data_IF_564496808813
#
_entry.id   IF_564496808813
#
_cell.length_a   1.000
_cell.length_b   1.000
_cell.length_c   1.000
_cell.angle_alpha   90.00
_cell.angle_beta   90.00
_cell.angle_gamma   90.00
#
_symmetry.space_group_name_H-M   'P 1'
#
loop_
_entity.id
_entity.type
_entity.pdbx_description
1 polymer ?
#
# COMPACT_ATOMS: atom_id res chain seq x y z
N UNK A 1 95.48 -33.27 7.06
CA UNK A 1 95.09 -33.16 6.42
C UNK A 1 93.64 -32.83 6.10
N UNK A 2 93.31 -31.77 5.66
CA UNK A 2 92.04 -31.24 6.00
C UNK A 2 90.53 -31.71 5.52
N UNK A 3 89.54 -32.53 6.46
CA UNK A 3 88.11 -32.72 5.48
C UNK A 3 87.43 -31.56 6.36
N UNK A 4 86.73 -31.21 5.08
CA UNK A 4 85.50 -29.50 5.10
C UNK A 4 84.41 -30.46 5.77
N UNK A 5 83.90 -29.73 6.80
CA UNK A 5 82.20 -30.48 7.28
C UNK A 5 81.31 -29.90 6.09
N UNK A 6 80.13 -30.52 5.74
CA UNK A 6 79.26 -29.96 4.98
C UNK A 6 77.79 -29.67 5.71
N UNK A 7 77.39 -28.52 5.84
CA UNK A 7 76.20 -27.99 6.64
C UNK A 7 75.05 -28.54 5.91
N UNK A 8 74.28 -29.38 6.14
CA UNK A 8 72.77 -29.31 5.61
C UNK A 8 71.70 -28.37 6.16
N UNK A 9 71.36 -27.50 5.92
CA UNK A 9 70.48 -26.32 5.72
C UNK A 9 68.83 -27.10 5.91
N UNK A 10 68.25 -27.38 6.78
CA UNK A 10 66.77 -27.83 6.70
C UNK A 10 65.93 -26.41 6.65
N UNK A 11 65.23 -26.17 5.47
CA UNK A 11 64.49 -25.31 5.41
C UNK A 11 62.97 -25.55 5.67
N UNK A 12 62.83 -25.45 6.40
CA UNK A 12 60.91 -25.44 6.94
C UNK A 12 60.02 -24.84 6.11
N UNK A 13 58.89 -25.30 5.31
CA UNK A 13 58.39 -24.66 4.31
C UNK A 13 57.04 -24.57 6.25
N UNK A 14 56.62 -23.44 6.22
CA UNK A 14 55.70 -22.69 7.04
C UNK A 14 54.56 -22.79 6.04
N UNK A 15 53.86 -23.97 5.55
CA UNK A 15 52.57 -23.67 4.80
C UNK A 15 51.44 -22.57 5.87
N UNK A 16 51.45 -20.99 5.47
CA UNK A 16 50.20 -20.86 6.73
C UNK A 16 49.02 -20.53 5.47
N UNK A 17 48.03 -21.65 5.71
CA UNK A 17 46.84 -21.55 5.34
C UNK A 17 45.86 -20.88 5.66
N UNK A 18 45.93 -19.43 5.19
CA UNK A 18 44.36 -18.38 5.05
C UNK A 18 43.28 -19.24 4.98
N UNK A 19 42.63 -19.53 6.35
CA UNK A 19 40.83 -19.66 5.79
C UNK A 19 40.47 -18.90 5.44
N UNK A 20 40.09 -18.21 4.37
CA UNK A 20 38.87 -17.58 4.06
C UNK A 20 38.08 -17.33 4.76
N UNK A 21 37.53 -16.85 5.63
CA UNK A 21 36.03 -16.88 6.86
C UNK A 21 35.31 -15.60 5.23
N UNK A 22 34.98 -16.22 4.51
CA UNK A 22 33.67 -15.42 4.24
C UNK A 22 32.41 -15.31 4.60
N UNK A 23 32.33 -13.53 5.21
CA UNK A 23 31.22 -13.14 6.14
C UNK A 23 30.12 -13.16 5.15
N UNK A 24 28.74 -13.62 4.59
CA UNK A 24 28.10 -13.35 4.14
C UNK A 24 27.62 -12.18 4.90
N UNK A 25 27.40 -11.30 4.21
CA UNK A 25 26.84 -9.71 4.81
C UNK A 25 25.46 -9.84 4.55
N UNK A 26 24.97 -10.83 5.46
CA UNK A 26 23.48 -10.20 5.73
C UNK A 26 22.98 -8.78 5.48
N UNK A 27 23.00 -8.39 4.29
CA UNK A 27 22.38 -7.24 4.29
C UNK A 27 21.13 -6.87 5.21
N UNK A 28 21.58 -5.54 6.27
CA UNK A 28 20.96 -5.03 7.33
C UNK A 28 19.28 -5.16 6.61
N UNK A 29 17.72 -5.18 7.29
CA UNK A 29 17.18 -4.23 7.12
C UNK A 29 17.21 -3.10 6.62
N UNK A 30 16.85 -2.05 5.90
CA UNK A 30 17.14 -0.76 5.09
C UNK A 30 16.50 -0.38 6.89
N UNK A 31 17.49 0.51 7.12
CA UNK A 31 16.89 1.10 8.63
C UNK A 31 15.90 2.29 8.31
N UNK A 32 15.86 2.67 6.96
CA UNK A 32 14.67 4.17 6.92
C UNK A 32 13.11 3.22 6.34
N UNK A 33 13.30 2.05 5.95
CA UNK A 33 12.05 1.24 5.58
C UNK A 33 11.93 0.65 6.77
N UNK A 34 12.22 0.29 7.87
CA UNK A 34 12.02 -0.39 9.13
C UNK A 34 11.86 0.70 9.89
N UNK A 35 11.68 1.91 9.99
CA UNK A 35 11.49 3.47 10.60
C UNK A 35 10.29 3.92 10.38
N UNK A 36 9.70 3.68 8.89
CA UNK A 36 8.29 3.59 8.34
C UNK A 36 7.34 2.73 8.89
N UNK A 37 7.86 1.43 8.24
CA UNK A 37 6.90 0.39 8.73
C UNK A 37 6.67 0.61 10.07
N UNK A 38 7.45 0.61 11.16
CA UNK A 38 7.14 0.89 12.21
C UNK A 38 6.17 1.77 12.94
N UNK A 39 6.29 3.02 12.41
CA UNK A 39 5.66 4.36 12.91
C UNK A 39 4.50 3.84 12.11
N UNK A 40 4.14 3.86 11.05
CA UNK A 40 2.60 2.71 10.29
C UNK A 40 1.85 1.97 11.50
N UNK A 41 3.17 1.04 11.84
CA UNK A 41 2.10 -0.30 13.02
C UNK A 41 2.00 0.68 14.70
N UNK A 42 2.67 1.71 14.93
CA UNK A 42 2.00 2.64 15.93
C UNK A 42 0.88 3.40 15.53
N UNK A 43 0.71 3.96 14.51
CA UNK A 43 -0.60 4.38 14.00
C UNK A 43 -1.45 4.07 13.37
N UNK A 44 -1.39 2.44 13.26
CA UNK A 44 -2.17 1.32 12.94
C UNK A 44 -3.04 0.77 14.06
N UNK A 45 -2.14 0.88 15.15
CA UNK A 45 -2.81 0.40 16.81
C UNK A 45 -3.99 1.60 17.06
N UNK A 46 -3.84 2.53 17.17
CA UNK A 46 -4.43 3.31 17.17
C UNK A 46 -5.48 4.32 16.35
N UNK A 47 -5.64 3.67 15.38
CA UNK A 47 -6.62 3.71 13.98
C UNK A 47 -7.86 3.47 14.61
N UNK A 48 -9.05 4.43 14.21
CA UNK A 48 -10.28 4.05 14.62
C UNK A 48 -11.23 3.96 13.56
N UNK A 49 -10.63 5.33 12.65
CA UNK A 49 -11.40 6.10 11.84
C UNK A 49 -10.82 7.41 11.05
N UNK A 50 -10.92 7.57 9.53
CA UNK A 50 -10.42 8.46 9.06
C UNK A 50 -11.58 8.55 7.81
N UNK A 51 -11.41 10.46 7.68
CA UNK A 51 -11.89 10.42 6.31
C UNK A 51 -11.46 11.91 5.64
N UNK A 52 -11.22 11.87 4.38
CA UNK A 52 -10.64 12.57 3.59
C UNK A 52 -11.70 13.07 2.15
N UNK A 53 -10.95 14.04 1.81
CA UNK A 53 -11.56 14.70 0.66
C UNK A 53 -10.45 13.97 -0.31
N UNK A 54 -11.16 13.14 -1.73
CA UNK A 54 -9.83 12.19 -2.56
C UNK A 54 -10.37 13.08 -3.92
N UNK A 55 -9.01 12.95 -4.76
CA UNK A 55 -9.47 12.96 -5.82
C UNK A 55 -8.74 12.08 -6.75
N UNK A 56 -9.06 11.10 -7.82
CA UNK A 56 -8.84 10.12 -8.49
C UNK A 56 -8.39 9.99 -9.83
N UNK A 57 -7.46 10.20 -10.39
CA UNK A 57 -7.36 10.82 -11.99
C UNK A 57 -6.55 9.41 -12.44
N UNK A 58 -7.32 9.05 -13.34
CA UNK A 58 -7.11 7.91 -14.52
C UNK A 58 -6.06 8.69 -15.45
N UNK A 59 -4.95 8.32 -15.72
CA UNK A 59 -3.91 8.82 -16.76
C UNK A 59 -3.80 7.25 -17.78
N UNK A 60 -3.77 7.82 -18.95
CA UNK A 60 -3.39 6.61 -20.32
C UNK A 60 -1.54 6.95 -20.38
N UNK A 61 -0.98 6.08 -20.85
CA UNK A 61 0.59 5.83 -20.85
C UNK A 61 0.91 6.41 -22.09
N UNK A 62 -0.21 6.20 -23.28
CA UNK A 62 0.29 6.34 -24.60
C UNK A 62 0.32 7.75 -24.52
N UNK A 63 -0.69 8.67 -24.30
CA UNK A 63 -0.79 9.94 -24.17
C UNK A 63 -0.26 11.15 -22.99
N UNK A 64 -0.14 10.30 -21.81
CA UNK A 64 0.69 10.67 -20.93
C UNK A 64 -0.36 12.15 -20.55
N UNK A 65 -1.89 11.57 -20.23
CA UNK A 65 -2.76 12.90 -20.40
C UNK A 65 -3.55 11.93 -19.26
N UNK A 66 -4.49 13.11 -18.55
CA UNK A 66 -5.71 12.69 -17.44
C UNK A 66 -6.61 12.59 -18.26
N UNK A 67 -7.42 11.37 -18.15
CA UNK A 67 -8.76 11.00 -18.92
C UNK A 67 -9.86 11.40 -18.38
N UNK A 68 -9.69 10.77 -17.02
CA UNK A 68 -11.13 11.33 -15.95
C UNK A 68 -10.26 11.82 -14.71
N UNK A 69 -10.86 12.61 -13.76
CA UNK A 69 -10.80 12.82 -12.50
C UNK A 69 -12.40 12.98 -11.61
N UNK A 70 -12.04 11.62 -10.95
CA UNK A 70 -13.57 11.56 -9.96
C UNK A 70 -12.62 12.21 -8.78
N UNK A 71 -13.69 13.19 -7.90
CA UNK A 71 -13.70 13.37 -6.85
C UNK A 71 -15.14 13.13 -5.86
N UNK A 72 -14.75 13.55 -4.42
CA UNK A 72 -15.58 13.20 -3.29
C UNK A 72 -15.14 13.16 -2.09
N UNK A 73 -15.51 12.14 -1.18
CA UNK A 73 -15.04 12.11 0.05
C UNK A 73 -14.91 10.45 0.24
N UNK A 74 -13.80 10.22 0.96
CA UNK A 74 -13.80 8.69 1.28
C UNK A 74 -13.40 8.57 2.80
N UNK A 75 -14.31 7.26 3.10
CA UNK A 75 -13.90 7.21 4.65
C UNK A 75 -13.72 5.82 4.76
N UNK A 76 -12.61 5.69 6.01
CA UNK A 76 -12.51 4.44 6.77
C UNK A 76 -12.81 4.26 7.96
N UNK A 77 -13.17 2.66 8.25
CA UNK A 77 -13.11 2.71 10.02
C UNK A 77 -12.68 1.30 10.27
N UNK A 78 -12.52 1.26 11.57
CA UNK A 78 -12.52 -0.09 12.41
C UNK A 78 -13.46 -0.65 12.75
N UNK A 79 -14.25 -1.74 12.48
CA UNK A 79 -15.71 -2.01 12.75
C UNK A 79 -14.96 -4.02 13.37
N UNK A 80 -14.34 -3.66 14.68
CA UNK A 80 -13.76 -5.00 15.68
C UNK A 80 -13.08 -5.35 14.55
N UNK A 81 -12.59 -6.63 13.87
CA UNK A 81 -12.04 -7.20 13.50
C UNK A 81 -11.85 -6.29 11.48
N UNK A 82 -12.94 -5.96 11.12
CA UNK A 82 -13.22 -5.34 10.11
C UNK A 82 -12.82 -4.25 10.00
N UNK A 83 -12.49 -3.86 8.70
CA UNK A 83 -12.70 -2.81 7.94
C UNK A 83 -14.37 -2.16 7.10
N UNK A 84 -14.50 -1.53 7.17
CA UNK A 84 -15.22 -0.54 6.71
C UNK A 84 -15.03 0.29 5.77
N UNK A 85 -15.29 0.77 4.36
CA UNK A 85 -14.66 1.91 3.54
C UNK A 85 -16.29 2.61 2.62
N UNK A 86 -16.51 3.01 2.54
CA UNK A 86 -17.05 4.55 2.14
C UNK A 86 -16.50 5.62 0.95
N UNK A 87 -17.14 5.49 -0.35
CA UNK A 87 -16.77 6.95 -0.79
C UNK A 87 -18.05 7.40 -1.80
N UNK A 88 -17.99 8.39 -1.47
CA UNK A 88 -18.92 9.79 -2.14
C UNK A 88 -18.80 10.16 -3.28
N UNK A 89 -18.37 9.61 -4.21
CA UNK A 89 -18.32 10.40 -5.44
C UNK A 89 -18.92 11.58 -5.90
N UNK A 90 -18.69 12.44 -6.19
CA UNK A 90 -19.38 13.77 -6.25
C UNK A 90 -19.60 14.01 -7.58
N UNK A 91 -18.25 14.19 -8.61
CA UNK A 91 -18.06 14.47 -9.89
C UNK A 91 -17.11 13.44 -10.39
N UNK A 92 -17.07 12.76 -11.86
CA UNK A 92 -18.84 13.58 -12.62
C UNK A 92 -19.60 12.82 -12.81
N UNK A 93 -19.60 11.92 -12.53
CA UNK A 93 -21.56 11.50 -11.76
C UNK A 93 -21.21 11.02 -10.58
N UNK A 94 -22.41 11.16 -9.84
CA UNK A 94 -22.68 10.89 -8.80
C UNK A 94 -22.73 9.06 -8.31
N UNK A 95 -21.57 8.85 -7.57
CA UNK A 95 -21.89 7.58 -6.95
C UNK A 95 -21.34 7.29 -5.69
N UNK A 96 -21.91 5.86 -4.94
CA UNK A 96 -21.43 5.87 -3.42
C UNK A 96 -21.12 4.34 -3.84
N UNK A 97 -19.66 3.97 -3.23
CA UNK A 97 -19.07 3.09 -3.07
C UNK A 97 -19.22 2.36 -0.84
N UNK A 98 -19.58 1.37 -1.06
CA UNK A 98 -19.41 0.96 0.07
C UNK A 98 -19.04 -0.65 0.04
N UNK A 99 -17.65 -0.47 1.06
CA UNK A 99 -17.17 -2.11 1.48
C UNK A 99 -17.48 -2.33 2.98
N UNK A 100 -18.21 -3.34 2.97
CA UNK A 100 -18.64 -3.86 4.43
C UNK A 100 -18.78 -5.41 4.12
N UNK A 101 -18.19 -6.49 5.00
CA UNK A 101 -18.32 -7.49 5.21
C UNK A 101 -18.15 -8.70 4.43
N UNK A 102 -16.95 -7.55 2.90
CA UNK A 102 -16.15 -8.40 2.14
C UNK A 102 -16.92 -8.58 0.60
N UNK A 103 -17.97 -7.41 1.08
CA UNK A 103 -19.07 -7.06 -0.05
C UNK A 103 -18.67 -5.33 -0.50
N UNK A 104 -18.47 -5.39 -1.74
CA UNK A 104 -18.63 -3.42 -2.28
C UNK A 104 -19.78 -3.43 -3.06
N UNK A 105 -20.43 -2.83 -2.21
CA UNK A 105 -21.59 -2.49 -3.08
C UNK A 105 -21.90 -0.27 -4.02
N UNK A 106 -21.78 -0.71 -5.49
CA UNK A 106 -21.73 0.91 -5.90
C UNK A 106 -23.25 0.91 -6.44
N UNK A 107 -23.46 2.30 -5.56
CA UNK A 107 -25.32 2.65 -5.55
C UNK A 107 -24.51 3.84 -6.79
N UNK A 108 -25.75 3.70 -8.00
CA UNK A 108 -25.82 4.58 -9.13
C UNK A 108 -27.25 5.43 -8.91
N UNK A 109 -27.37 6.42 -8.75
CA UNK A 109 -28.73 7.24 -8.37
C UNK A 109 -29.44 7.30 -9.81
N UNK A 110 -28.55 7.71 -10.77
CA UNK A 110 -29.23 7.92 -11.86
C UNK A 110 -29.80 7.11 -12.61
N UNK A 111 -29.58 5.58 -12.32
CA UNK A 111 -30.19 4.54 -12.83
C UNK A 111 -30.86 3.61 -11.80
N UNK A 112 -30.81 4.07 -10.39
CA UNK A 112 -31.05 3.67 -9.16
C UNK A 112 -30.68 2.31 -9.21
N UNK A 113 -29.79 1.68 -9.36
CA UNK A 113 -28.90 0.08 -9.18
C UNK A 113 -27.95 0.31 -8.34
N UNK A 114 -27.91 -0.65 -7.52
CA UNK A 114 -26.58 -1.11 -6.81
C UNK A 114 -26.11 -2.55 -7.38
N UNK A 115 -24.68 -2.24 -7.54
CA UNK A 115 -24.11 -3.30 -8.12
C UNK A 115 -23.27 -4.13 -6.55
N UNK A 116 -23.22 -5.32 -6.92
CA UNK A 116 -23.03 -6.01 -5.55
C UNK A 116 -21.70 -6.79 -5.99
N UNK A 117 -20.51 -6.59 -5.74
CA UNK A 117 -19.72 -7.69 -6.07
C UNK A 117 -19.00 -8.48 -4.31
N UNK A 118 -18.82 -9.75 -4.73
CA UNK A 118 -18.31 -10.23 -3.47
C UNK A 118 -17.25 -10.26 -3.21
N UNK A 119 -16.09 -10.81 -2.52
CA UNK A 119 -15.17 -10.78 -2.59
C UNK A 119 -14.51 -11.85 -2.08
N UNK A 120 -15.08 -12.95 -1.73
CA UNK A 120 -15.34 -14.29 -1.47
C UNK A 120 -13.98 -15.00 -0.81
N UNK A 121 -13.54 -16.35 -1.38
CA UNK A 121 -12.17 -16.30 -1.06
C UNK A 121 -10.94 -15.22 -0.77
N UNK A 122 -11.02 -14.39 -1.41
CA UNK A 122 -10.47 -13.27 -1.95
C UNK A 122 -10.28 -11.98 -0.97
N UNK A 123 -11.50 -12.12 0.48
CA UNK A 123 -11.64 -10.94 1.01
C UNK A 123 -10.53 -10.42 2.04
N UNK A 124 -9.57 -11.12 2.37
CA UNK A 124 -8.27 -10.74 3.13
C UNK A 124 -7.24 -10.21 2.32
N UNK A 125 -7.16 -10.65 0.94
CA UNK A 125 -6.41 -9.77 0.02
C UNK A 125 -6.71 -8.67 -0.52
N UNK A 126 -7.63 -8.33 -0.88
CA UNK A 126 -8.91 -7.20 -0.98
C UNK A 126 -8.88 -6.07 -0.18
N UNK A 127 -9.37 -6.63 1.16
CA UNK A 127 -9.27 -5.95 2.46
C UNK A 127 -7.40 -5.00 2.67
N UNK A 128 -6.18 -6.21 2.44
CA UNK A 128 -5.66 -5.46 2.73
C UNK A 128 -4.83 -5.08 1.46
N UNK A 129 -5.21 -4.64 0.64
CA UNK A 129 -5.40 -3.47 -0.50
C UNK A 129 -6.02 -1.95 0.02
N UNK A 130 -7.45 -2.31 0.14
CA UNK A 130 -8.35 -1.02 0.51
C UNK A 130 -7.46 -0.33 1.62
N UNK A 131 -7.03 -1.04 2.37
CA UNK A 131 -6.32 -0.38 3.69
C UNK A 131 -4.80 0.07 3.68
N UNK A 132 -4.31 0.23 2.09
CA UNK A 132 -3.24 0.87 1.66
C UNK A 132 -2.88 2.36 2.09
N UNK A 133 -2.30 2.44 2.99
CA UNK A 133 -1.99 3.92 3.99
C UNK A 133 -3.33 4.52 4.94
N UNK A 134 -4.15 3.37 4.94
CA UNK A 134 -5.51 4.08 5.91
C UNK A 134 -5.79 3.14 6.81
N UNK A 135 -4.70 2.99 7.69
CA UNK A 135 -5.11 2.57 9.33
C UNK A 135 -4.22 0.91 9.02
N UNK A 136 -3.73 0.34 7.90
CA UNK A 136 -3.42 -1.07 8.08
C UNK A 136 -1.55 -0.95 8.80
N UNK A 137 -1.33 -2.21 9.28
CA UNK A 137 0.35 -1.47 9.82
C UNK A 137 0.85 -1.52 8.61
N UNK A 138 2.05 -1.26 8.64
CA UNK A 138 3.66 -1.54 7.88
C UNK A 138 3.97 -2.59 8.06
N UNK A 139 4.31 -3.68 9.36
CA UNK A 139 4.56 -4.74 9.13
C UNK A 139 3.56 -5.65 8.85
N UNK A 140 2.35 -5.39 8.38
CA UNK A 140 1.23 -6.11 7.69
C UNK A 140 1.26 -6.14 6.42
N UNK A 141 1.74 -5.17 6.13
CA UNK A 141 1.72 -4.74 4.60
C UNK A 141 2.81 -6.08 3.77
N UNK A 142 3.66 -6.25 4.21
CA UNK A 142 5.18 -6.95 4.04
C UNK A 142 4.39 -8.49 3.79
N UNK A 143 3.04 -8.82 4.51
CA UNK A 143 2.49 -10.05 4.01
C UNK A 143 2.19 -10.60 2.64
N UNK A 144 1.52 -9.32 2.30
CA UNK A 144 0.95 -9.04 0.87
C UNK A 144 1.73 -8.55 0.17
N UNK A 145 2.84 -7.44 0.18
CA UNK A 145 3.94 -6.72 -0.80
C UNK A 145 4.70 -6.98 -0.55
N UNK A 146 6.17 -6.87 -1.62
CA UNK A 146 7.31 -6.67 -1.07
C UNK A 146 7.23 -5.20 -1.39
N UNK A 147 7.96 -4.50 -0.37
CA UNK A 147 8.05 -3.37 0.08
C UNK A 147 9.60 -2.04 -0.28
N UNK A 148 9.90 -1.57 -0.97
CA UNK A 148 10.84 -1.00 -1.05
C UNK A 148 10.72 0.63 -0.40
N UNK A 149 11.79 1.11 0.30
CA UNK A 149 11.76 2.54 0.32
C UNK A 149 12.50 3.15 -0.84
N UNK A 150 11.63 4.07 -1.41
CA UNK A 150 12.28 4.89 -2.58
C UNK A 150 13.19 6.55 -2.31
N UNK A 151 12.36 6.86 -1.21
CA UNK A 151 13.10 8.30 -0.72
C UNK A 151 11.93 9.17 0.36
N UNK A 152 12.38 10.44 0.22
CA UNK A 152 11.71 11.35 0.53
C UNK A 152 10.94 12.71 -0.04
N UNK A 153 9.65 12.93 -0.11
CA UNK A 153 9.29 13.49 -1.50
C UNK A 153 7.78 14.54 -0.63
N UNK A 154 8.24 16.13 -0.79
CA UNK A 154 7.28 16.68 -0.22
C UNK A 154 5.71 16.59 -1.29
N UNK A 155 4.86 16.11 -1.05
CA UNK A 155 3.49 16.19 -1.54
C UNK A 155 2.62 17.63 -0.60
N UNK A 156 2.71 18.66 -1.55
CA UNK A 156 2.00 19.80 -1.32
C UNK A 156 2.72 20.24 0.01
N UNK A 157 1.65 20.43 1.56
CA UNK A 157 2.49 21.04 2.62
C UNK A 157 3.06 19.62 3.43
N UNK A 158 3.52 18.68 3.05
CA UNK A 158 3.45 17.56 3.87
C UNK A 158 4.78 16.73 3.50
N UNK A 159 5.98 16.83 4.25
CA UNK A 159 6.83 15.93 3.91
C UNK A 159 6.55 14.41 3.98
N UNK A 160 6.63 13.73 3.22
CA UNK A 160 6.37 12.45 2.66
C UNK A 160 7.51 11.50 2.56
N UNK A 161 6.93 10.11 3.12
CA UNK A 161 8.27 8.76 2.74
C UNK A 161 7.61 8.01 1.46
N UNK A 162 7.99 8.13 0.20
CA UNK A 162 7.70 6.95 -0.79
C UNK A 162 8.07 5.86 -0.61
N UNK A 163 7.31 5.15 -0.95
CA UNK A 163 7.24 3.41 -0.83
C UNK A 163 6.93 3.11 -1.95
N UNK A 164 7.65 2.18 -2.53
CA UNK A 164 7.28 1.18 -3.63
C UNK A 164 7.03 -0.50 -3.26
N UNK A 165 5.83 -1.00 -3.86
CA UNK A 165 5.02 -1.71 -3.64
C UNK A 165 4.82 -2.54 -4.56
N UNK A 166 5.54 -4.00 -4.55
CA UNK A 166 5.04 -5.12 -5.57
C UNK A 166 4.30 -5.98 -5.23
N UNK A 167 2.95 -6.37 -5.63
CA UNK A 167 2.10 -7.51 -4.99
C UNK A 167 3.06 -8.90 -5.09
N UNK A 168 2.78 -9.62 -4.09
CA UNK A 168 3.02 -10.69 -4.18
C UNK A 168 2.34 -11.85 -4.65
N UNK A 169 1.06 -11.68 -4.29
CA UNK A 169 -0.36 -12.64 -5.76
C UNK A 169 -0.15 -12.51 -6.88
N UNK A 170 -0.03 -12.94 -7.65
CA UNK A 170 0.15 -13.25 -8.75
C UNK A 170 -1.39 -12.61 -10.05
N UNK A 171 -2.68 -12.54 -8.89
CA UNK A 171 -3.99 -12.54 -9.28
C UNK A 171 -3.66 -10.74 -9.00
N UNK A 172 -2.86 -10.27 -8.09
CA UNK A 172 -3.23 -9.24 -8.09
C UNK A 172 -2.24 -8.42 -9.06
N UNK A 173 -0.75 -8.74 -9.17
CA UNK A 173 -0.04 -8.43 -10.17
C UNK A 173 -0.52 -8.91 -11.64
N UNK A 174 -1.41 -9.20 -12.06
CA UNK A 174 -1.92 -9.22 -13.57
C UNK A 174 -2.78 -7.90 -13.84
N UNK A 175 -3.53 -6.99 -12.60
CA UNK A 175 -4.54 -5.70 -12.16
C UNK A 175 -3.37 -5.02 -12.29
N UNK A 176 -2.55 -5.10 -11.69
CA UNK A 176 -1.35 -3.57 -10.48
C UNK A 176 -0.32 -4.02 -10.33
N UNK A 177 0.98 -3.67 -11.42
CA UNK A 177 2.47 -3.90 -11.53
C UNK A 177 2.75 -3.34 -10.39
N UNK A 178 2.68 -2.31 -9.75
CA UNK A 178 3.16 -1.91 -8.32
C UNK A 178 2.45 -0.57 -8.15
N UNK A 179 2.60 -0.40 -7.01
CA UNK A 179 2.07 0.90 -6.32
C UNK A 179 2.95 1.53 -5.26
N UNK A 180 2.94 2.77 -5.39
CA UNK A 180 3.85 4.04 -4.87
C UNK A 180 2.68 4.66 -3.70
N UNK A 181 3.36 4.37 -2.54
CA UNK A 181 2.78 5.22 -1.89
C UNK A 181 3.64 6.11 -1.62
N UNK A 182 2.57 7.51 -1.04
CA UNK A 182 3.12 8.41 0.16
C UNK A 182 2.61 8.66 1.17
N UNK A 183 3.58 8.40 2.30
CA UNK A 183 3.35 8.14 3.78
C UNK A 183 3.39 9.92 4.27
N UNK A 184 2.57 10.45 5.30
CA UNK A 184 2.70 11.29 5.77
C UNK A 184 3.51 10.45 7.41
N UNK A 185 4.94 10.67 7.91
CA UNK A 185 5.47 9.46 8.77
C UNK A 185 4.66 9.93 10.14
N UNK A 186 4.03 11.30 10.77
CA UNK A 186 3.38 11.42 11.11
C UNK A 186 2.13 10.98 11.81
N UNK A 187 1.31 10.96 11.03
CA UNK A 187 0.05 10.44 11.00
C UNK A 187 0.12 8.20 10.32
N UNK A 188 1.02 7.83 10.22
CA UNK A 188 1.50 7.38 9.36
C UNK A 188 -0.01 6.52 8.21
N UNK A 189 -0.23 7.65 7.63
CA UNK A 189 -1.41 7.59 6.37
C UNK A 189 -0.60 8.17 5.48
N UNK A 190 -1.36 7.40 3.96
CA UNK A 190 -0.90 7.66 2.99
C UNK A 190 -1.61 9.18 2.12
N UNK A 191 -0.67 10.50 1.62
CA UNK A 191 -1.29 11.56 1.18
C UNK A 191 -1.64 11.37 -0.82
N UNK A 192 -0.85 10.30 -1.17
CA UNK A 192 -1.02 10.53 -2.78
C UNK A 192 -0.41 8.47 -2.45
N UNK A 193 -1.48 7.83 -3.38
CA UNK A 193 -1.32 6.64 -4.07
C UNK A 193 -1.26 6.66 -5.71
N UNK A 194 -0.17 6.20 -6.32
CA UNK A 194 0.04 5.76 -7.52
C UNK A 194 -0.59 4.48 -8.33
N UNK A 195 -0.93 4.00 -8.28
CA UNK A 195 -1.63 2.44 -8.75
C UNK A 195 -1.15 2.52 -10.73
N UNK A 196 0.20 1.53 -10.80
CA UNK A 196 0.28 1.38 -11.59
C UNK A 196 -0.49 0.36 -12.21
N UNK A 197 -0.83 -0.12 -13.57
CA UNK A 197 -1.36 -1.12 -14.27
C UNK A 197 -0.82 -2.03 -14.89
N UNK A 198 -0.64 -2.90 -15.48
CA UNK A 198 -0.24 -4.13 -16.13
C UNK A 198 0.36 -3.35 -17.68
N UNK A 199 -0.94 -2.60 -18.14
CA UNK A 199 -0.78 -2.03 -19.32
C UNK A 199 0.17 -1.10 -19.48
N UNK A 200 0.48 -0.09 -18.49
CA UNK A 200 1.38 0.85 -17.62
C UNK A 200 0.73 2.12 -17.38
N UNK A 201 -0.87 2.13 -17.89
CA UNK A 201 -1.52 3.16 -17.37
C UNK A 201 -1.94 3.03 -15.88
N UNK A 202 -1.91 4.29 -15.49
CA UNK A 202 -1.85 4.58 -14.08
C UNK A 202 -3.35 5.33 -13.40
N UNK A 203 -3.84 5.44 -12.10
CA UNK A 203 -4.24 6.16 -11.21
C UNK A 203 -3.69 6.51 -10.47
N UNK A 204 -3.84 7.93 -9.86
CA UNK A 204 -3.91 8.91 -8.83
C UNK A 204 -4.38 9.34 -7.95
N UNK A 205 -4.39 8.62 -7.00
CA UNK A 205 -5.09 9.37 -5.81
C UNK A 205 -4.51 9.89 -4.95
N UNK A 206 -5.40 11.70 -4.93
CA UNK A 206 -4.70 12.25 -3.97
C UNK A 206 -5.89 12.19 -2.92
N UNK A 207 -5.14 12.42 -1.61
CA UNK A 207 -6.37 13.03 -0.55
C UNK A 207 -5.56 14.32 0.50
N UNK A 208 -6.97 14.87 0.65
CA UNK A 208 -6.74 16.36 1.19
C UNK A 208 -7.58 16.29 2.39
N UNK A 209 -7.47 17.56 3.38
CA UNK A 209 -8.39 17.32 4.56
C UNK A 209 -8.67 16.29 5.67
N UNK A 210 -7.63 15.46 5.87
CA UNK A 210 -7.13 14.25 6.21
C UNK A 210 -7.99 14.64 7.88
N UNK A 211 -9.09 13.67 7.90
CA UNK A 211 -8.91 13.59 9.91
C UNK A 211 -8.92 12.32 10.23
N UNK A 212 -7.97 12.04 11.05
CA UNK A 212 -8.12 10.43 11.88
C UNK A 212 -9.00 10.69 13.08
N UNK A 213 -9.29 9.57 13.65
CA UNK A 213 -10.07 8.97 14.32
C UNK A 213 -11.15 9.86 15.23
N UNK A 214 -11.31 10.88 14.43
CA UNK A 214 -12.90 11.63 14.47
C UNK A 214 -14.18 10.90 14.41
N UNK A 215 -14.95 10.99 14.87
CA UNK A 215 -16.21 10.48 15.18
C UNK A 215 -17.14 10.60 13.47
N UNK A 216 -17.21 9.24 12.48
CA UNK A 216 -17.95 9.36 11.30
C UNK A 216 -19.30 8.94 11.90
N UNK A 217 -20.39 9.88 11.16
CA UNK A 217 -22.02 9.11 10.79
C UNK A 217 -21.94 7.40 10.63
N UNK A 218 -22.33 7.10 10.75
CA UNK A 218 -22.74 5.57 10.63
C UNK A 218 -24.09 5.71 9.47
N UNK A 219 -24.29 6.70 8.80
CA UNK A 219 -24.72 6.80 7.50
C UNK A 219 -23.82 7.13 6.42
N UNK A 220 -22.72 7.18 6.94
CA UNK A 220 -21.38 7.86 5.83
C UNK A 220 -21.12 6.31 5.17
N UNK A 221 -21.88 4.98 5.83
CA UNK A 221 -21.52 3.94 5.17
C UNK A 221 -22.85 2.85 5.08
N UNK A 222 -23.72 3.72 4.57
CA UNK A 222 -25.07 3.21 4.10
C UNK A 222 -25.29 3.87 3.01
N UNK A 223 -25.95 2.97 1.95
CA UNK A 223 -26.26 3.45 0.17
C UNK A 223 -27.77 4.52 0.89
N UNK A 224 -27.79 5.01 0.36
CA UNK A 224 -29.18 5.95 0.29
C UNK A 224 -30.05 5.74 -0.88
N UNK A 225 -30.64 4.65 -0.71
CA UNK A 225 -31.49 3.94 -1.92
C UNK A 225 -32.99 4.02 -1.74
N UNK A 226 -33.78 3.91 -2.31
CA UNK A 226 -35.22 3.61 -2.49
C UNK A 226 -35.79 2.51 -2.63
N UNK A 227 -37.40 2.32 -2.32
CA UNK A 227 -37.67 0.76 -1.96
C UNK A 227 -37.95 0.18 -3.81
N UNK A 228 -37.26 1.28 -4.45
CA UNK A 228 -37.91 0.76 -6.14
C UNK A 228 -36.15 0.03 -6.64
N UNK A 229 -34.89 0.74 -5.91
CA UNK A 229 -33.66 0.10 -6.19
C UNK A 229 -33.24 -0.67 -6.66
N UNK A 230 -32.85 -1.36 -7.85
CA UNK A 230 -32.86 -2.34 -8.53
C UNK A 230 -30.90 -3.14 -7.21
N UNK A 231 -31.22 -4.45 -7.64
CA UNK A 231 -30.01 -5.18 -7.38
C UNK A 231 -29.70 -5.66 -8.10
N UNK A 232 -28.43 -5.87 -8.59
CA UNK A 232 -27.70 -6.58 -9.92
C UNK A 232 -26.17 -7.04 -9.11
N UNK A 233 -26.44 -8.65 -8.68
CA UNK A 233 -25.14 -9.17 -8.21
C UNK A 233 -24.37 -9.64 -8.88
N UNK A 234 -22.83 -9.89 -9.13
CA UNK A 234 -21.74 -9.84 -10.04
C UNK A 234 -20.91 -11.43 -9.17
#
# INVERSE_FOLDING_TARGET
MSISAAQVKIASCVCLSIVAISVSLLAAPDSKLEGVLTRMDEAATRFRATEANFAWTQYNKVIDEPMETQTGKIYFRRAGKDIQMAAEITHPDIKMLVFSGGKIQIYQPHTDQIDVYDAGSHREEFESFLVLGFGGGGHEMLKSFDVQYVGEEKIDTVNTTKLDLTPKSEKVRQQFAHILLWIDPQKGISVQQQLFQTSGDYRLAKYSDIEVNQKINDSAFKLKTSPKTKTVSH
#
